data_IF_191421816864
#
_entry.id   IF_191421816864
#
_cell.length_a   1.000
_cell.length_b   1.000
_cell.length_c   1.000
_cell.angle_alpha   90.00
_cell.angle_beta   90.00
_cell.angle_gamma   90.00
#
_symmetry.space_group_name_H-M   'P 1'
#
loop_
_entity.id
_entity.type
_entity.pdbx_description
1 polymer ?
#
# COMPACT_ATOMS: atom_id res chain seq x y z
N UNK A 1 -59.74 14.24 -3.61
CA UNK A 1 -59.10 13.70 -4.08
C UNK A 1 -57.62 13.36 -4.56
N UNK A 2 -57.56 12.37 -3.40
CA UNK A 2 -56.06 12.00 -3.49
C UNK A 2 -55.56 10.78 -4.04
N UNK A 3 -54.44 10.41 -4.26
CA UNK A 3 -54.29 9.32 -4.77
C UNK A 3 -53.07 9.09 -6.19
N UNK A 4 -52.31 9.01 -6.67
CA UNK A 4 -51.18 7.78 -6.14
C UNK A 4 -50.09 7.93 -7.08
N UNK A 5 -49.07 8.22 -6.55
CA UNK A 5 -47.63 8.12 -7.70
C UNK A 5 -46.31 8.03 -6.92
N UNK A 6 -46.41 6.96 -6.31
CA UNK A 6 -44.86 6.08 -5.90
C UNK A 6 -45.85 5.25 -5.15
N UNK A 7 -45.30 4.42 -6.05
CA UNK A 7 -44.12 3.19 -5.82
C UNK A 7 -42.93 2.78 -6.54
N UNK A 8 -41.68 3.32 -7.31
CA UNK A 8 -41.00 2.60 -7.91
C UNK A 8 -39.37 3.18 -7.67
N UNK A 9 -39.37 3.63 -6.62
CA UNK A 9 -38.04 4.40 -5.89
C UNK A 9 -37.71 3.28 -5.01
N UNK A 10 -38.76 1.98 -4.79
CA UNK A 10 -38.65 1.45 -3.40
C UNK A 10 -38.20 -0.10 -3.50
N UNK A 11 -37.90 -0.24 -5.24
CA UNK A 11 -37.43 -1.56 -5.62
C UNK A 11 -35.72 -1.80 -5.43
N UNK A 12 -34.92 -0.87 -5.74
CA UNK A 12 -33.57 -0.64 -5.92
C UNK A 12 -32.96 -1.11 -4.17
N UNK A 13 -33.70 -1.51 -3.08
CA UNK A 13 -32.86 -1.58 -2.01
C UNK A 13 -33.10 -2.58 -1.55
N UNK A 14 -33.94 -3.32 -2.02
CA UNK A 14 -34.25 -5.13 -1.60
C UNK A 14 -33.86 -6.12 -2.80
N UNK A 15 -32.79 -5.98 -2.99
CA UNK A 15 -32.22 -6.82 -3.83
C UNK A 15 -30.67 -7.66 -3.48
N UNK A 16 -30.12 -6.97 -2.21
CA UNK A 16 -28.90 -7.67 -2.31
C UNK A 16 -29.12 -8.49 -0.74
N UNK A 17 -30.23 -9.08 -0.60
CA UNK A 17 -30.02 -10.15 0.42
C UNK A 17 -30.99 -11.57 0.22
N UNK A 18 -30.64 -11.92 -1.02
CA UNK A 18 -31.61 -13.71 -1.10
C UNK A 18 -31.07 -14.18 -1.99
N UNK A 19 -29.61 -14.52 -2.12
CA UNK A 19 -29.36 -15.90 -2.82
C UNK A 19 -28.53 -16.98 -1.65
N UNK A 20 -29.11 -17.36 -0.87
CA UNK A 20 -28.12 -18.58 0.17
C UNK A 20 -28.33 -19.94 -0.75
N UNK A 21 -27.33 -19.53 -1.30
CA UNK A 21 -26.92 -22.02 -1.21
C UNK A 21 -26.53 -22.49 -0.23
N UNK A 22 -26.86 -23.31 0.01
CA UNK A 22 -26.11 -24.10 1.80
C UNK A 22 -24.55 -23.22 1.88
N UNK A 23 -24.66 -23.03 2.63
CA UNK A 23 -23.09 -22.87 3.19
C UNK A 23 -22.79 -23.72 4.14
N UNK A 24 -21.67 -24.85 3.99
CA UNK A 24 -21.01 -25.15 5.24
C UNK A 24 -20.25 -24.58 5.68
N UNK A 25 -20.60 -23.98 7.15
CA UNK A 25 -20.20 -23.30 8.01
C UNK A 25 -18.89 -24.04 8.91
N UNK A 26 -17.65 -23.29 8.21
CA UNK A 26 -16.39 -23.56 8.50
C UNK A 26 -16.27 -22.43 9.98
N UNK A 27 -14.66 -22.81 10.35
CA UNK A 27 -15.18 -22.19 11.67
C UNK A 27 -14.80 -20.93 12.31
N UNK A 28 -14.77 -20.08 11.05
CA UNK A 28 -14.56 -18.28 11.33
C UNK A 28 -15.85 -17.53 10.43
N UNK A 29 -16.64 -17.14 11.22
CA UNK A 29 -17.84 -16.33 10.74
C UNK A 29 -18.09 -15.91 10.11
N UNK A 30 -17.11 -15.79 9.17
CA UNK A 30 -17.14 -14.98 7.71
C UNK A 30 -17.27 -16.24 6.42
N UNK A 31 -18.71 -15.34 5.86
CA UNK A 31 -18.83 -16.39 4.14
C UNK A 31 -17.67 -16.09 3.56
N UNK A 32 -16.96 -17.29 2.53
CA UNK A 32 -16.29 -17.23 2.03
C UNK A 32 -16.21 -16.47 0.50
N UNK A 33 -15.79 -14.89 0.67
CA UNK A 33 -15.77 -14.47 -0.05
C UNK A 33 -14.92 -14.09 -0.59
N UNK A 34 -14.87 -14.12 -2.20
CA UNK A 34 -13.44 -13.67 -3.04
C UNK A 34 -13.40 -12.42 -3.05
N UNK A 35 -12.21 -12.19 -3.12
CA UNK A 35 -11.29 -11.19 -3.19
C UNK A 35 -11.75 -10.19 -4.24
N UNK A 36 -12.24 -10.47 -5.33
CA UNK A 36 -12.47 -10.20 -7.18
C UNK A 36 -13.87 -8.90 -6.63
N UNK A 37 -14.93 -9.88 -6.08
CA UNK A 37 -16.67 -9.04 -6.26
C UNK A 37 -16.09 -7.69 -4.92
N UNK A 38 -15.17 -8.48 -4.08
CA UNK A 38 -14.65 -6.97 -3.37
C UNK A 38 -14.11 -5.73 -3.84
N UNK A 39 -13.29 -5.82 -4.69
CA UNK A 39 -12.47 -5.05 -5.48
C UNK A 39 -13.32 -3.98 -6.68
N UNK A 40 -14.20 -4.79 -7.71
CA UNK A 40 -15.25 -4.60 -8.08
C UNK A 40 -16.50 -3.15 -7.55
N UNK A 41 -16.70 -4.16 -6.32
CA UNK A 41 -17.40 -3.14 -5.55
C UNK A 41 -16.82 -1.67 -5.31
N UNK A 42 -15.83 -1.72 -4.89
CA UNK A 42 -15.04 -0.76 -4.05
C UNK A 42 -14.27 0.53 -5.48
N UNK A 43 -14.54 -0.13 -6.67
CA UNK A 43 -14.38 0.57 -7.83
C UNK A 43 -15.52 1.06 -8.26
N UNK A 44 -16.85 0.55 -7.66
CA UNK A 44 -17.92 1.12 -8.46
C UNK A 44 -18.27 2.11 -7.59
N UNK A 45 -17.97 1.50 -6.42
CA UNK A 45 -18.55 2.59 -4.55
C UNK A 45 -17.51 4.06 -4.93
N UNK A 46 -16.22 4.07 -5.34
CA UNK A 46 -15.57 5.13 -5.91
C UNK A 46 -16.11 6.25 -6.36
N UNK A 47 -16.97 5.68 -7.65
CA UNK A 47 -17.31 6.48 -8.79
C UNK A 47 -18.86 7.22 -8.42
N UNK A 48 -19.19 6.57 -7.17
CA UNK A 48 -20.39 7.02 -6.11
C UNK A 48 -20.58 6.88 -5.32
N UNK A 49 -19.40 7.44 -4.70
CA UNK A 49 -18.94 8.32 -2.94
C UNK A 49 -19.02 9.66 -3.27
N UNK A 50 -18.69 10.17 -4.29
CA UNK A 50 -18.40 11.11 -5.07
C UNK A 50 -19.66 12.09 -4.98
N UNK A 51 -21.14 11.02 -5.34
CA UNK A 51 -22.13 11.81 -5.59
C UNK A 51 -23.29 11.66 -4.29
N UNK A 52 -22.51 10.71 -2.92
CA UNK A 52 -23.78 10.02 -2.04
C UNK A 52 -22.80 10.74 -1.04
N UNK A 53 -21.63 11.85 -0.98
CA UNK A 53 -21.24 12.58 0.46
C UNK A 53 -21.66 13.67 0.51
N UNK A 54 -22.12 14.24 -0.60
CA UNK A 54 -22.87 15.66 -0.57
C UNK A 54 -24.12 15.22 0.43
N UNK A 55 -24.57 13.98 0.75
CA UNK A 55 -26.22 13.38 0.87
C UNK A 55 -26.13 12.89 2.52
N UNK A 56 -24.84 12.71 3.16
CA UNK A 56 -24.41 12.34 4.45
C UNK A 56 -24.52 13.47 5.46
N UNK A 57 -25.13 13.42 6.60
CA UNK A 57 -24.80 13.41 7.38
C UNK A 57 -23.42 13.68 8.46
N UNK A 58 -22.91 14.59 9.63
CA UNK A 58 -21.70 14.74 10.07
C UNK A 58 -21.94 13.13 10.38
N UNK A 59 -22.66 12.47 11.04
CA UNK A 59 -22.60 11.26 12.02
C UNK A 59 -21.88 10.02 10.99
N UNK A 60 -22.59 10.28 9.81
CA UNK A 60 -23.17 8.96 8.90
C UNK A 60 -21.22 9.15 8.15
N UNK A 61 -20.56 10.06 8.01
CA UNK A 61 -19.46 10.35 7.29
C UNK A 61 -18.50 10.28 8.19
N UNK A 62 -18.47 10.70 9.46
CA UNK A 62 -17.93 9.78 10.44
C UNK A 62 -18.08 8.24 10.65
N UNK A 63 -19.01 7.93 10.73
CA UNK A 63 -18.76 6.24 11.19
C UNK A 63 -18.63 5.91 9.58
N UNK A 64 -18.44 6.30 8.21
CA UNK A 64 -18.05 5.33 7.70
C UNK A 64 -16.42 5.41 7.42
N UNK A 65 -15.90 6.35 7.72
CA UNK A 65 -14.39 6.79 7.65
C UNK A 65 -13.93 5.88 8.71
N UNK A 66 -14.69 5.94 9.94
CA UNK A 66 -14.13 5.22 11.14
C UNK A 66 -14.14 3.21 10.21
N UNK A 67 -14.78 2.84 9.57
CA UNK A 67 -15.22 1.61 9.18
C UNK A 67 -13.98 1.41 8.39
N UNK A 68 -13.97 2.55 7.20
CA UNK A 68 -12.98 2.69 6.09
C UNK A 68 -11.41 2.35 7.03
N UNK A 69 -11.35 3.40 7.92
CA UNK A 69 -9.76 3.26 8.61
C UNK A 69 -10.05 1.92 9.07
N UNK A 70 -10.63 1.19 9.53
CA UNK A 70 -10.58 -0.38 10.26
C UNK A 70 -10.00 -1.04 9.94
N UNK A 71 -10.97 -0.96 7.86
CA UNK A 71 -10.92 -2.03 6.96
C UNK A 71 -9.12 -1.80 6.78
N UNK A 72 -8.95 -0.46 6.64
CA UNK A 72 -7.41 -0.09 6.15
C UNK A 72 -6.39 -0.78 6.85
N UNK A 73 -6.57 -0.50 8.53
CA UNK A 73 -5.71 -1.33 9.92
C UNK A 73 -5.53 -2.82 9.62
N UNK A 74 -6.83 -3.23 8.97
CA UNK A 74 -6.83 -5.09 8.62
C UNK A 74 -6.01 -5.16 7.46
N UNK A 75 -5.90 -4.51 6.75
CA UNK A 75 -5.09 -5.14 5.13
C UNK A 75 -3.75 -4.62 5.43
N UNK A 76 -3.03 -3.35 6.26
CA UNK A 76 -2.23 -3.39 6.62
C UNK A 76 -1.58 -3.72 7.35
N UNK A 77 -2.01 -4.56 7.99
CA UNK A 77 -1.59 -5.55 9.17
C UNK A 77 -1.38 -7.13 8.22
N UNK A 78 -2.06 -7.71 7.32
CA UNK A 78 -1.86 -8.57 6.38
C UNK A 78 -0.35 -8.14 5.53
N UNK A 79 -0.57 -6.92 4.76
CA UNK A 79 0.94 -6.56 4.22
C UNK A 79 2.07 -6.56 5.15
N UNK A 80 1.98 -6.27 6.46
CA UNK A 80 3.40 -5.88 7.50
C UNK A 80 3.38 -7.74 7.58
N UNK A 81 2.37 -8.71 7.54
CA UNK A 81 3.16 -10.02 7.77
C UNK A 81 3.72 -10.76 6.41
N UNK A 82 3.23 -10.50 5.03
CA UNK A 82 4.06 -10.79 4.30
C UNK A 82 5.43 -10.13 4.36
N UNK A 83 5.80 -9.11 4.50
CA UNK A 83 7.09 -7.89 4.83
C UNK A 83 7.88 -9.03 6.03
N UNK A 84 7.46 -9.72 6.45
CA UNK A 84 7.86 -10.27 8.15
C UNK A 84 8.62 -11.47 7.10
N UNK A 85 7.84 -12.03 6.32
CA UNK A 85 8.31 -13.30 5.98
C UNK A 85 9.09 -13.41 5.00
N UNK A 86 10.24 -12.45 4.81
CA UNK A 86 10.96 -11.39 3.74
C UNK A 86 12.55 -11.56 4.72
N UNK A 87 12.29 -11.38 6.11
CA UNK A 87 13.25 -10.53 7.22
C UNK A 87 13.85 -11.57 7.31
N UNK A 88 15.05 -11.90 7.68
CA UNK A 88 15.87 -12.75 8.51
C UNK A 88 15.27 -12.91 9.63
N UNK A 89 14.89 -13.85 10.71
CA UNK A 89 14.55 -13.55 12.11
C UNK A 89 14.79 -12.76 12.79
N UNK A 90 16.52 -12.23 12.64
CA UNK A 90 16.80 -10.91 13.86
C UNK A 90 16.84 -9.59 13.18
N UNK A 91 16.47 -9.47 11.88
CA UNK A 91 16.30 -8.19 11.48
C UNK A 91 15.21 -7.40 12.03
N UNK A 92 15.53 -6.07 12.40
CA UNK A 92 14.59 -4.88 12.82
C UNK A 92 13.72 -4.57 11.70
N UNK A 93 12.36 -4.70 12.16
CA UNK A 93 11.38 -4.49 11.03
C UNK A 93 11.54 -2.76 10.20
N UNK A 94 12.13 -3.09 9.19
CA UNK A 94 12.44 -1.53 8.57
C UNK A 94 10.99 -0.18 8.46
N UNK A 95 11.38 0.73 8.87
CA UNK A 95 10.43 1.89 8.35
C UNK A 95 9.76 2.22 7.17
N UNK A 96 8.92 1.94 6.59
CA UNK A 96 8.51 3.01 5.45
C UNK A 96 8.54 4.14 5.13
N UNK A 97 9.21 4.64 4.07
CA UNK A 97 8.78 5.98 4.20
C UNK A 97 7.11 6.45 3.75
N UNK A 98 6.82 7.36 4.90
CA UNK A 98 5.50 7.59 4.52
C UNK A 98 5.18 8.42 3.25
N UNK A 99 5.61 8.96 1.82
CA UNK A 99 5.71 9.19 0.86
C UNK A 99 6.58 8.48 -0.46
N UNK A 100 6.34 7.07 -0.03
CA UNK A 100 7.33 6.21 -0.59
C UNK A 100 6.65 4.84 -0.44
N UNK A 101 7.76 3.90 -0.77
CA UNK A 101 7.49 2.65 -0.23
C UNK A 101 8.82 1.67 -0.09
N UNK A 102 9.20 0.72 0.11
CA UNK A 102 10.07 -0.12 0.53
C UNK A 102 10.04 -1.40 -0.71
N UNK A 103 11.17 -1.89 -0.97
CA UNK A 103 11.16 -2.91 -2.21
C UNK A 103 12.17 -3.80 -1.35
N UNK A 104 11.93 -5.26 -0.59
CA UNK A 104 13.28 -6.11 -0.12
C UNK A 104 13.30 -7.07 -0.67
N UNK A 105 14.72 -7.61 -0.52
CA UNK A 105 15.48 -8.81 -1.31
C UNK A 105 15.80 -9.71 -0.42
N UNK A 106 15.73 -11.22 -0.07
CA UNK A 106 16.45 -11.61 0.40
C UNK A 106 17.71 -12.96 -0.08
N UNK A 107 18.99 -12.73 0.29
CA UNK A 107 19.90 -13.17 -0.30
C UNK A 107 20.92 -14.02 1.12
N UNK A 108 20.85 -15.09 1.03
CA UNK A 108 21.99 -15.61 2.20
C UNK A 108 21.25 -15.47 3.46
N UNK A 109 22.35 -15.32 4.43
CA UNK A 109 22.06 -14.74 5.74
C UNK A 109 21.93 -13.07 5.70
N UNK A 110 21.42 -12.34 4.64
CA UNK A 110 21.14 -10.81 4.18
C UNK A 110 19.98 -10.30 3.67
N UNK A 111 19.70 -9.41 4.12
CA UNK A 111 18.70 -8.44 2.84
C UNK A 111 18.70 -7.59 2.81
N UNK A 112 18.34 -6.88 1.24
CA UNK A 112 18.77 -5.98 0.88
C UNK A 112 17.48 -5.27 1.20
N UNK A 113 17.15 -3.98 1.26
CA UNK A 113 15.73 -3.56 1.10
C UNK A 113 16.15 -1.91 0.59
N UNK A 114 15.76 -1.40 -0.53
CA UNK A 114 15.83 -0.71 -1.45
C UNK A 114 14.31 0.47 -1.47
N UNK A 115 15.16 1.86 -0.20
CA UNK A 115 13.80 2.82 -0.30
C UNK A 115 13.24 3.34 -1.47
N UNK A 116 12.22 3.62 -1.61
CA UNK A 116 11.55 4.25 -2.85
C UNK A 116 10.88 5.79 -2.39
N UNK A 117 11.14 6.73 -3.12
CA UNK A 117 10.28 7.88 -2.83
C UNK A 117 9.17 7.90 -4.08
N UNK A 118 8.03 8.79 -3.85
CA UNK A 118 6.96 8.90 -4.58
C UNK A 118 7.57 10.54 -5.56
N UNK A 119 6.64 10.24 -6.48
CA UNK A 119 7.08 11.42 -7.54
C UNK A 119 6.57 12.58 -6.45
N UNK A 120 7.32 14.25 -7.25
CA UNK A 120 7.27 15.48 -6.27
C UNK A 120 7.85 15.23 -4.64
N UNK A 121 8.93 14.19 -4.43
CA UNK A 121 9.16 13.98 -3.37
C UNK A 121 10.92 13.56 -3.81
N UNK A 122 12.07 13.93 -3.04
CA UNK A 122 13.77 13.71 -2.89
C UNK A 122 13.93 13.14 -1.69
N UNK A 123 14.68 12.05 -1.57
CA UNK A 123 15.36 11.90 -0.06
C UNK A 123 16.44 12.91 0.43
N UNK A 124 15.78 12.61 2.17
CA UNK A 124 16.52 13.57 2.82
C UNK A 124 18.19 13.60 2.44
N UNK A 125 18.23 13.04 2.21
CA UNK A 125 20.27 12.92 2.31
C UNK A 125 20.25 12.35 0.84
N UNK A 126 21.71 12.58 0.35
CA UNK A 126 22.44 12.34 -0.87
C UNK A 126 22.57 10.58 -1.10
N UNK A 127 21.84 9.61 -1.84
CA UNK A 127 21.90 8.11 -1.40
C UNK A 127 22.32 7.58 -3.05
N UNK A 128 22.48 8.21 -4.43
CA UNK A 128 23.12 7.78 -5.47
C UNK A 128 24.12 6.95 -5.06
N UNK A 129 25.14 6.63 -4.48
CA UNK A 129 26.12 5.19 -4.44
C UNK A 129 25.28 4.51 -3.23
N UNK A 130 24.20 4.47 -2.67
CA UNK A 130 23.73 3.88 -1.45
C UNK A 130 22.28 3.71 -2.06
N UNK A 131 21.95 2.89 -2.97
CA UNK A 131 20.47 2.59 -3.25
C UNK A 131 19.83 1.74 -2.96
N UNK A 132 20.52 0.95 -1.52
CA UNK A 132 20.01 -0.04 -0.69
C UNK A 132 20.73 -0.38 0.83
N UNK A 133 19.80 -0.62 1.55
CA UNK A 133 20.22 -1.00 2.98
C UNK A 133 20.37 -2.56 3.19
N UNK A 134 21.40 -2.82 3.80
CA UNK A 134 22.04 -4.26 3.78
C UNK A 134 21.58 -4.38 5.07
N UNK A 135 20.78 -5.56 6.07
CA UNK A 135 20.80 -5.79 7.13
C UNK A 135 21.64 -7.32 7.66
N UNK A 136 21.97 -7.79 8.20
CA UNK A 136 22.75 -9.66 8.24
C UNK A 136 22.02 -10.15 9.30
N UNK A 137 21.93 -11.54 9.19
CA UNK A 137 21.72 -12.56 10.71
C UNK A 137 22.77 -12.28 11.88
N UNK A 138 24.42 -11.84 11.27
CA UNK A 138 25.40 -11.41 11.89
C UNK A 138 25.00 -10.26 13.26
N UNK A 139 24.59 -9.14 12.50
CA UNK A 139 24.72 -7.68 13.07
C UNK A 139 23.34 -7.45 13.27
N UNK A 140 22.28 -8.00 12.68
CA UNK A 140 20.95 -7.77 13.31
C UNK A 140 20.59 -6.30 13.19
N UNK A 141 21.24 -5.63 12.47
CA UNK A 141 21.30 -4.46 12.53
C UNK A 141 21.17 -3.78 10.49
N UNK A 142 20.18 -2.90 10.57
CA UNK A 142 20.60 -1.99 9.04
C UNK A 142 21.60 -1.14 9.12
N UNK A 143 22.18 -0.83 8.02
CA UNK A 143 23.25 -0.20 7.45
C UNK A 143 23.22 1.02 7.46
N UNK A 144 21.46 1.95 7.61
CA UNK A 144 21.39 2.73 7.96
C UNK A 144 21.74 4.12 8.26
N UNK A 145 22.10 4.94 8.12
CA UNK A 145 22.44 6.10 8.69
C UNK A 145 21.66 7.30 9.78
N UNK A 146 20.00 6.93 9.60
CA UNK A 146 19.00 6.96 10.70
C UNK A 146 19.33 6.20 12.01
N UNK A 147 18.59 7.01 12.85
CA UNK A 147 18.86 7.47 14.54
C UNK A 147 17.96 6.04 14.38
N UNK A 148 17.94 5.44 15.57
CA UNK A 148 16.48 4.46 15.73
C UNK A 148 17.00 3.37 14.78
N UNK A 149 17.84 2.59 13.87
CA UNK A 149 18.37 1.71 13.35
C UNK A 149 17.16 1.00 12.23
N UNK A 150 15.99 1.60 12.04
CA UNK A 150 15.04 0.55 11.42
C UNK A 150 14.51 2.10 10.57
N UNK A 151 14.46 2.80 10.45
CA UNK A 151 14.54 4.02 9.67
C UNK A 151 15.53 3.83 8.39
N UNK A 152 14.62 3.54 7.82
CA UNK A 152 15.60 3.38 6.05
C UNK A 152 16.27 4.44 4.49
N UNK A 153 14.81 5.60 4.91
CA UNK A 153 14.73 6.55 4.28
C UNK A 153 13.53 7.54 4.69
N UNK A 154 14.24 9.04 4.35
CA UNK A 154 13.31 9.69 4.29
C UNK A 154 12.67 10.39 3.10
N UNK A 155 11.60 10.79 2.76
CA UNK A 155 10.90 11.18 1.43
C UNK A 155 10.08 12.85 2.08
N UNK A 156 11.19 13.54 1.37
CA UNK A 156 10.75 15.51 1.39
C UNK A 156 9.98 15.75 0.67
N UNK A 157 9.24 16.61 0.38
CA UNK A 157 8.62 17.37 -0.65
C UNK A 157 9.90 18.05 -1.12
N UNK A 158 10.02 18.12 -2.79
CA UNK A 158 11.13 18.67 -3.82
C UNK A 158 10.39 18.57 -5.29
N UNK A 159 10.57 19.41 -5.82
CA UNK A 159 10.79 19.65 -7.32
C UNK A 159 11.05 19.17 -7.97
N UNK A 160 12.78 18.60 -7.53
CA UNK A 160 13.61 18.06 -8.08
C UNK A 160 14.56 16.96 -7.58
N UNK A 161 14.52 15.80 -8.28
CA UNK A 161 14.84 14.66 -7.62
C UNK A 161 16.33 14.60 -8.16
N UNK A 162 17.28 14.53 -6.90
CA UNK A 162 18.97 14.52 -6.94
C UNK A 162 19.65 13.47 -6.16
N UNK A 163 19.31 13.11 -5.11
CA UNK A 163 19.66 12.79 -4.18
C UNK A 163 19.91 11.19 -4.29
N UNK A 164 18.76 10.73 -5.26
CA UNK A 164 18.79 9.24 -5.69
C UNK A 164 18.73 9.02 -7.11
N UNK A 165 19.37 7.86 -7.37
CA UNK A 165 19.39 7.09 -8.80
C UNK A 165 17.79 7.36 -8.87
N UNK A 166 18.03 7.10 -10.54
CA UNK A 166 16.40 7.52 -11.12
C UNK A 166 15.58 6.12 -10.57
N UNK A 167 15.84 4.97 -10.57
CA UNK A 167 15.42 3.81 -10.01
C UNK A 167 15.25 3.84 -8.26
N UNK A 168 15.41 4.52 -7.70
CA UNK A 168 15.02 4.67 -5.79
C UNK A 168 13.70 5.37 -5.98
N UNK A 169 13.29 5.95 -7.14
CA UNK A 169 11.48 6.75 -7.23
C UNK A 169 10.55 5.96 -7.79
N UNK A 170 9.49 5.99 -7.74
CA UNK A 170 8.44 5.61 -8.31
C UNK A 170 8.32 6.18 -9.51
N UNK A 171 7.71 6.24 -10.69
CA UNK A 171 7.37 6.93 -11.49
C UNK A 171 6.39 7.53 -12.06
N UNK A 172 6.20 8.88 -12.42
CA UNK A 172 4.81 9.42 -12.30
C UNK A 172 3.50 8.69 -12.53
N UNK A 173 2.63 9.11 -11.67
CA UNK A 173 1.25 8.41 -11.54
C UNK A 173 1.31 7.18 -10.86
N UNK A 174 2.24 6.98 -10.28
CA UNK A 174 2.73 5.27 -9.28
C UNK A 174 3.47 5.78 -8.33
N UNK A 175 2.87 5.02 -7.08
CA UNK A 175 3.22 4.83 -5.72
C UNK A 175 3.58 2.86 -5.49
N UNK A 176 3.69 2.94 -3.75
CA UNK A 176 3.83 1.30 -3.33
C UNK A 176 2.18 0.99 -3.64
N UNK A 177 1.33 1.28 -3.78
CA UNK A 177 -0.12 0.44 -4.08
C UNK A 177 -0.33 0.50 -5.69
N UNK A 178 0.20 1.12 -6.18
CA UNK A 178 -0.90 1.07 -7.87
C UNK A 178 0.52 0.08 -7.95
N UNK A 179 2.02 -0.06 -8.02
CA UNK A 179 2.80 -0.56 -7.83
C UNK A 179 2.83 -2.30 -7.71
N UNK A 180 2.13 -2.44 -7.00
CA UNK A 180 1.93 -3.57 -6.35
C UNK A 180 0.63 -4.29 -6.71
N UNK A 181 -0.84 -3.36 -6.77
CA UNK A 181 -1.57 -4.10 -7.41
C UNK A 181 -1.57 -4.56 -9.05
N UNK A 182 -0.58 -4.21 -9.72
CA UNK A 182 -0.08 -4.29 -11.32
C UNK A 182 0.95 -5.02 -11.63
N UNK A 183 1.38 -6.67 -11.45
CA UNK A 183 2.33 -7.62 -11.42
C UNK A 183 3.31 -7.33 -12.61
N UNK A 184 2.90 -6.52 -13.48
CA UNK A 184 3.97 -6.20 -14.59
C UNK A 184 4.53 -4.59 -13.64
N UNK A 185 4.36 -3.82 -13.35
CA UNK A 185 4.88 -2.83 -12.51
C UNK A 185 5.76 -3.53 -11.03
N UNK A 186 5.29 -4.19 -10.62
CA UNK A 186 5.63 -4.91 -9.21
C UNK A 186 7.33 -5.79 -9.99
N UNK A 187 6.66 -6.52 -11.04
CA UNK A 187 7.75 -7.19 -11.74
C UNK A 187 8.90 -6.39 -11.84
N UNK A 188 8.34 -5.43 -13.02
CA UNK A 188 9.43 -4.23 -13.55
C UNK A 188 10.52 -3.85 -12.14
N UNK A 189 9.83 -3.43 -10.96
CA UNK A 189 11.16 -2.78 -9.99
C UNK A 189 11.78 -3.84 -9.05
N UNK A 190 11.32 -5.15 -9.68
CA UNK A 190 11.75 -6.39 -8.88
C UNK A 190 12.86 -6.50 -9.18
N UNK A 191 12.96 -6.53 -10.99
CA UNK A 191 13.65 -6.77 -11.67
C UNK A 191 14.54 -5.81 -11.76
N UNK A 192 14.18 -4.56 -11.44
CA UNK A 192 15.81 -3.64 -11.46
C UNK A 192 16.58 -3.38 -10.51
N UNK A 193 15.46 -3.77 -9.21
CA UNK A 193 16.62 -4.23 -7.91
C UNK A 193 17.81 -5.08 -8.11
N UNK A 194 17.06 -6.20 -8.87
CA UNK A 194 17.57 -7.48 -8.73
C UNK A 194 18.94 -7.29 -9.66
N UNK A 195 18.92 -6.52 -10.80
CA UNK A 195 19.82 -5.82 -11.34
C UNK A 195 20.98 -5.19 -11.06
N UNK A 196 20.39 -4.41 -9.96
CA UNK A 196 21.18 -3.06 -8.81
C UNK A 196 22.02 -4.24 -8.10
N UNK A 197 21.69 -4.98 -8.00
CA UNK A 197 22.25 -6.30 -6.76
C UNK A 197 23.38 -7.45 -7.52
N UNK A 198 22.99 -7.29 -8.87
CA UNK A 198 23.82 -8.57 -9.65
C UNK A 198 25.29 -7.42 -9.89
N UNK A 199 24.79 -5.83 -10.72
CA UNK A 199 26.02 -4.51 -10.87
C UNK A 199 26.60 -5.12 -9.45
N UNK A 200 26.32 -4.92 -8.21
CA UNK A 200 27.45 -5.22 -7.04
C UNK A 200 27.93 -6.51 -6.90
N UNK A 201 28.01 -7.13 -7.55
CA UNK A 201 28.13 -9.06 -7.53
C UNK A 201 27.58 -9.63 -6.52
N UNK A 202 26.61 -9.06 -5.77
CA UNK A 202 25.35 -9.53 -5.16
C UNK A 202 24.78 -11.25 -5.83
N UNK A 203 24.97 -11.65 -6.27
CA UNK A 203 24.55 -13.26 -7.28
C UNK A 203 24.21 -14.36 -6.27
N UNK A 204 23.00 -14.21 -5.45
CA UNK A 204 22.42 -15.61 -5.18
C UNK A 204 20.88 -15.78 -5.99
N UNK A 205 20.78 -16.51 -6.45
CA UNK A 205 19.71 -17.28 -7.23
C UNK A 205 18.33 -17.67 -6.34
N UNK A 206 18.43 -17.65 -5.02
CA UNK A 206 17.07 -18.24 -4.00
C UNK A 206 16.10 -17.00 -3.97
N UNK A 207 15.03 -17.80 -3.83
CA UNK A 207 13.96 -17.25 -3.99
C UNK A 207 13.84 -15.44 -3.34
N UNK A 208 13.76 -14.82 -4.25
CA UNK A 208 13.62 -13.02 -4.68
C UNK A 208 12.26 -13.15 -3.48
N UNK A 209 11.88 -13.28 -2.27
CA UNK A 209 10.65 -13.15 -1.98
C UNK A 209 10.98 -11.74 -1.45
N UNK A 210 9.99 -11.19 -1.96
CA UNK A 210 9.71 -9.85 -2.29
C UNK A 210 8.40 -9.00 -1.29
N UNK A 211 9.42 -7.97 -0.36
CA UNK A 211 8.18 -7.62 0.47
C UNK A 211 8.00 -6.11 -0.33
N UNK A 212 6.90 -5.74 -0.21
CA UNK A 212 6.04 -4.29 -0.49
C UNK A 212 5.11 -3.97 0.96
N UNK A 213 5.65 -2.47 1.28
CA UNK A 213 4.42 -2.14 2.09
C UNK A 213 4.27 -0.58 1.74
N UNK A 214 3.19 -0.09 2.00
CA UNK A 214 2.64 0.79 2.21
C UNK A 214 1.97 1.94 3.16
N UNK A 215 2.06 2.66 3.04
CA UNK A 215 1.42 3.95 4.28
C UNK A 215 0.50 4.48 3.70
N UNK A 216 -0.31 4.00 4.37
CA UNK A 216 -2.28 4.10 4.20
C UNK A 216 -2.71 5.67 4.71
N UNK A 217 -1.90 5.77 5.89
CA UNK A 217 -2.84 7.07 7.05
C UNK A 217 -2.31 8.23 6.63
N UNK A 218 -2.36 8.82 5.64
CA UNK A 218 -2.25 10.44 5.35
C UNK A 218 -3.27 11.08 4.15
N UNK A 219 -3.65 10.25 3.17
CA UNK A 219 -4.88 10.49 2.18
C UNK A 219 -6.20 10.58 2.19
N UNK A 220 -6.42 10.53 3.72
CA UNK A 220 -8.09 10.78 3.41
C UNK A 220 -8.29 12.09 3.73
N UNK A 221 -7.73 12.99 4.10
CA UNK A 221 -7.89 14.48 4.33
C UNK A 221 -7.39 15.16 2.74
N UNK A 222 -6.12 14.10 1.84
CA UNK A 222 -5.68 14.88 0.57
C UNK A 222 -7.10 14.66 -0.51
N UNK A 223 -8.31 13.67 -0.28
CA UNK A 223 -9.26 13.76 -1.56
C UNK A 223 -9.83 14.57 -0.67
N UNK A 224 -10.70 14.79 0.19
CA UNK A 224 -11.16 15.64 0.95
C UNK A 224 -10.52 17.04 0.69
N UNK A 225 -9.64 17.28 0.56
CA UNK A 225 -9.01 18.69 0.51
C UNK A 225 -9.29 19.66 -0.93
N UNK A 226 -9.28 18.35 -1.78
CA UNK A 226 -9.27 17.94 -3.53
C UNK A 226 -10.99 18.18 -3.50
N UNK A 227 -11.40 18.01 -2.96
CA UNK A 227 -13.30 17.89 -2.97
C UNK A 227 -13.58 19.89 -2.44
N UNK A 228 -13.23 20.22 -1.38
CA UNK A 228 -13.46 21.20 -0.65
C UNK A 228 -12.39 22.85 -1.75
N UNK A 229 -11.68 22.07 -2.58
CA UNK A 229 -11.02 23.32 -3.44
C UNK A 229 -11.78 23.40 -4.75
N UNK A 230 -12.91 23.02 -4.57
CA UNK A 230 -13.32 22.74 -5.99
C UNK A 230 -15.06 23.60 -5.61
N UNK A 231 -15.14 24.23 -4.71
CA UNK A 231 -15.99 24.91 -4.34
C UNK A 231 -15.81 26.63 -3.45
#
# INVERSE_FOLDING_TARGET
MTAMRRPLEWLCLMLVLVSGGAQTINSDGCPAWSSEPVLEKLKVSDECFELLADKWNDTQTAAILDNLRRLTDVLQKQQKKECKEVMPGDCPFPVIPSKGGLVCVSAETKVYCKPMCNEGQDFSFLRRTRVYEECSATTNKWTTQYVGGNKLAVCNKSDIQISGVPSAYFPKDQDCLKTKSEQALEKKVIETFEKELRDNNIQDKREIRVAWQAITAVGLFDVLDRARAKT
#
